data_IF_024382351088
#
_entry.id   IF_024382351088
#
_cell.length_a   1.000
_cell.length_b   1.000
_cell.length_c   1.000
_cell.angle_alpha   90.00
_cell.angle_beta   90.00
_cell.angle_gamma   90.00
#
_symmetry.space_group_name_H-M   'P 1'
#
loop_
_entity.id
_entity.type
_entity.pdbx_description
1 polymer ?
#
# COMPACT_ATOMS: atom_id res chain seq x y z
N UNK A 1 10.85 9.00 -52.64
CA UNK A 1 10.10 7.45 -52.12
C UNK A 1 10.53 6.80 -50.96
N UNK A 2 12.06 7.00 -51.16
CA UNK A 2 12.71 6.91 -49.23
C UNK A 2 12.20 7.71 -48.09
N UNK A 3 12.07 9.19 -48.70
CA UNK A 3 11.61 9.74 -47.25
C UNK A 3 10.18 10.00 -46.96
N UNK A 4 9.07 9.32 -47.52
CA UNK A 4 7.47 8.29 -46.93
C UNK A 4 7.98 7.08 -46.39
N UNK A 5 8.90 6.61 -46.95
CA UNK A 5 9.13 4.96 -46.37
C UNK A 5 9.61 4.85 -45.09
N UNK A 6 10.62 6.19 -44.61
CA UNK A 6 10.85 6.32 -42.76
C UNK A 6 10.09 7.27 -42.67
N UNK A 7 9.24 8.55 -43.27
CA UNK A 7 8.12 8.38 -42.47
C UNK A 7 7.16 7.86 -42.17
N UNK A 8 6.85 6.69 -42.54
CA UNK A 8 5.66 5.79 -42.36
C UNK A 8 6.41 4.52 -41.33
N UNK A 9 7.81 4.40 -41.60
CA UNK A 9 8.35 3.47 -40.63
C UNK A 9 8.56 4.16 -39.47
N UNK A 10 9.04 5.41 -39.32
CA UNK A 10 8.51 6.22 -37.89
C UNK A 10 7.95 5.99 -37.24
N UNK A 11 6.65 6.39 -37.91
CA UNK A 11 4.90 6.66 -37.95
C UNK A 11 4.60 5.17 -37.31
N UNK A 12 4.76 4.04 -38.09
CA UNK A 12 4.94 2.78 -37.36
C UNK A 12 5.64 2.50 -36.01
N UNK A 13 6.58 2.59 -36.02
CA UNK A 13 7.04 2.82 -34.79
C UNK A 13 6.82 3.36 -34.18
N UNK A 14 6.54 4.53 -33.65
CA UNK A 14 5.69 5.35 -32.71
C UNK A 14 4.68 5.03 -32.91
N UNK A 15 3.63 4.45 -33.34
CA UNK A 15 2.21 3.67 -33.30
C UNK A 15 2.15 2.54 -32.68
N UNK A 16 2.99 2.04 -32.44
CA UNK A 16 3.14 0.98 -31.83
C UNK A 16 2.98 0.94 -30.11
N UNK A 17 3.88 1.87 -29.75
CA UNK A 17 4.10 2.60 -28.10
C UNK A 17 2.62 3.07 -27.51
N UNK A 18 1.88 3.71 -28.18
CA UNK A 18 1.10 4.74 -28.00
C UNK A 18 -0.28 3.46 -27.94
N UNK A 19 -0.41 2.77 -29.05
CA UNK A 19 -1.27 1.48 -28.88
C UNK A 19 -1.22 0.47 -27.84
N UNK A 20 -0.42 0.37 -27.58
CA UNK A 20 0.68 -0.17 -26.34
C UNK A 20 -0.08 0.31 -24.77
N UNK A 21 0.08 1.41 -24.88
CA UNK A 21 -0.02 1.94 -23.89
C UNK A 21 -1.58 1.93 -23.33
N UNK A 22 -2.25 2.50 -24.98
CA UNK A 22 -4.00 2.55 -24.83
C UNK A 22 -4.71 0.94 -24.85
N UNK A 23 -3.88 0.18 -24.86
CA UNK A 23 -4.56 -1.37 -24.84
C UNK A 23 -3.93 -1.51 -23.12
N UNK A 24 -2.82 -1.24 -22.19
CA UNK A 24 -2.35 -1.51 -21.34
C UNK A 24 -3.50 -0.74 -20.17
N UNK A 25 -4.10 0.63 -20.90
CA UNK A 25 -4.44 1.52 -19.86
C UNK A 25 -6.20 0.40 -20.33
N UNK A 26 -7.02 0.23 -20.88
CA UNK A 26 -7.98 -0.42 -21.42
C UNK A 26 -8.47 -1.71 -20.78
N UNK A 27 -7.40 -2.82 -20.40
CA UNK A 27 -6.88 -3.87 -19.93
C UNK A 27 -7.22 -3.24 -18.61
N UNK A 28 -6.21 -2.65 -18.18
CA UNK A 28 -6.20 -1.95 -16.22
C UNK A 28 -7.69 -1.53 -16.00
N UNK A 29 -7.87 -0.62 -16.69
CA UNK A 29 -9.45 -0.08 -16.29
C UNK A 29 -10.68 -1.28 -16.34
N UNK A 30 -10.40 -1.99 -17.28
CA UNK A 30 -11.70 -3.48 -17.19
C UNK A 30 -11.32 -4.17 -15.91
N UNK A 31 -9.82 -4.37 -15.56
CA UNK A 31 -9.76 -4.98 -14.45
C UNK A 31 -9.91 -5.06 -13.33
N UNK A 32 -9.24 -3.57 -13.20
CA UNK A 32 -9.89 -2.47 -11.63
C UNK A 32 -11.13 -2.45 -11.69
N UNK A 33 -12.16 -2.20 -12.59
CA UNK A 33 -13.78 -1.71 -12.72
C UNK A 33 -14.24 -3.44 -12.00
N UNK A 34 -13.69 -4.46 -13.03
CA UNK A 34 -14.15 -5.97 -12.57
C UNK A 34 -14.21 -5.80 -11.06
N UNK A 35 -12.89 -5.91 -10.14
CA UNK A 35 -12.56 -6.00 -8.90
C UNK A 35 -13.23 -4.75 -8.04
N UNK A 36 -13.27 -3.66 -8.37
CA UNK A 36 -14.62 -2.77 -7.50
C UNK A 36 -15.65 -3.62 -7.77
N UNK A 37 -16.37 -4.38 -8.83
CA UNK A 37 -17.34 -4.93 -8.40
C UNK A 37 -17.54 -6.00 -7.90
N UNK A 38 -16.36 -6.85 -7.48
CA UNK A 38 -16.09 -7.76 -6.23
C UNK A 38 -15.99 -7.67 -5.37
N UNK A 39 -15.59 -5.72 -4.97
CA UNK A 39 -15.31 -5.36 -3.49
C UNK A 39 -13.96 -5.77 -3.34
N UNK A 40 -13.25 -5.86 -3.91
CA UNK A 40 -11.49 -6.88 -3.83
C UNK A 40 -10.73 -5.27 -3.13
N UNK A 41 -10.12 -5.63 -1.94
CA UNK A 41 -9.25 -4.67 -1.37
C UNK A 41 -8.36 -3.95 -3.08
N UNK A 42 -7.87 -2.98 -2.71
CA UNK A 42 -6.76 -2.49 -3.32
C UNK A 42 -6.81 -2.54 -5.03
N UNK A 43 -8.28 -2.97 -5.74
CA UNK A 43 -8.37 -2.97 -6.69
C UNK A 43 -7.90 -2.39 -7.70
N UNK A 44 -7.54 -0.92 -7.61
CA UNK A 44 -6.98 0.42 -8.24
C UNK A 44 -5.78 -0.16 -8.43
N UNK A 45 -5.17 -0.59 -7.99
CA UNK A 45 -3.62 -0.93 -8.17
C UNK A 45 -3.72 -2.10 -8.70
N UNK A 46 -4.64 -3.56 -8.26
CA UNK A 46 -4.32 -5.03 -8.57
C UNK A 46 -4.66 -5.36 -10.06
N UNK A 47 -5.40 -4.46 -10.64
CA UNK A 47 -5.82 -4.23 -11.89
C UNK A 47 -4.51 -3.59 -12.81
N UNK A 48 -4.24 -2.67 -12.70
CA UNK A 48 -3.34 -2.40 -13.68
C UNK A 48 -1.77 -3.09 -13.44
N UNK A 49 -1.92 -3.67 -11.88
CA UNK A 49 -0.44 -4.69 -11.87
C UNK A 49 -0.65 -6.35 -12.71
N UNK A 50 -2.03 -6.34 -12.20
CA UNK A 50 -2.16 -7.33 -13.79
C UNK A 50 -1.57 -7.37 -14.59
N UNK A 51 -2.84 -6.26 -15.20
CA UNK A 51 -2.49 -5.91 -16.64
C UNK A 51 -1.19 -6.06 -17.16
N UNK A 52 -0.10 -4.92 -16.20
CA UNK A 52 1.30 -5.14 -17.08
C UNK A 52 1.89 -6.28 -16.74
N UNK A 53 1.46 -7.16 -15.96
CA UNK A 53 2.51 -8.66 -16.14
C UNK A 53 1.77 -9.57 -17.11
N UNK A 54 1.21 -9.53 -17.58
CA UNK A 54 0.34 -9.92 -18.67
C UNK A 54 0.82 -9.31 -20.02
N UNK A 55 1.13 -7.92 -19.68
CA UNK A 55 2.13 -7.15 -21.14
C UNK A 55 3.21 -7.73 -21.22
N UNK A 56 3.91 -7.94 -19.77
CA UNK A 56 5.45 -7.80 -19.64
C UNK A 56 5.36 -9.50 -20.21
N UNK A 57 4.63 -10.50 -19.74
CA UNK A 57 4.75 -11.90 -20.27
C UNK A 57 4.39 -12.25 -21.61
N UNK A 58 3.96 -11.05 -22.95
CA UNK A 58 3.95 -10.99 -23.84
C UNK A 58 5.16 -10.05 -24.93
N UNK A 59 6.23 -10.01 -23.91
CA UNK A 59 7.47 -9.55 -24.40
C UNK A 59 7.65 -8.03 -25.02
N UNK A 60 6.32 -7.01 -24.32
CA UNK A 60 6.00 -5.41 -24.82
C UNK A 60 7.25 -4.59 -23.80
N UNK A 61 7.92 -4.01 -24.42
CA UNK A 61 9.04 -3.02 -23.62
C UNK A 61 8.58 -1.76 -23.01
N UNK A 62 7.47 -1.83 -22.57
CA UNK A 62 7.18 -0.38 -21.68
C UNK A 62 7.42 -0.38 -20.95
N UNK A 63 7.70 0.95 -20.33
CA UNK A 63 8.51 1.05 -18.95
C UNK A 63 8.02 2.35 -18.33
N UNK A 64 7.21 2.33 -17.16
CA UNK A 64 6.91 3.86 -16.84
C UNK A 64 8.37 4.39 -16.91
N UNK A 65 8.16 5.89 -16.78
CA UNK A 65 8.97 6.69 -16.25
C UNK A 65 9.26 6.86 -14.71
N UNK A 66 10.03 7.10 -14.46
CA UNK A 66 10.63 7.46 -13.30
C UNK A 66 10.00 8.57 -12.80
N UNK A 67 9.62 9.48 -13.64
CA UNK A 67 9.09 10.48 -12.69
C UNK A 67 7.34 10.40 -12.37
N UNK A 68 6.96 9.65 -13.19
CA UNK A 68 5.71 9.21 -12.69
C UNK A 68 5.71 8.43 -11.78
N UNK A 69 6.17 7.63 -11.20
CA UNK A 69 6.65 6.67 -10.09
C UNK A 69 6.63 7.89 -8.92
N UNK A 70 7.78 8.46 -9.16
CA UNK A 70 7.52 9.69 -8.02
C UNK A 70 6.87 10.41 -7.73
N UNK A 71 5.95 10.97 -8.90
CA UNK A 71 4.66 11.51 -8.72
C UNK A 71 3.54 10.85 -8.14
N UNK A 72 3.06 9.71 -8.27
CA UNK A 72 2.25 8.82 -8.13
C UNK A 72 2.62 8.63 -6.09
N UNK A 73 3.78 8.33 -5.97
CA UNK A 73 4.56 8.48 -4.50
C UNK A 73 4.31 9.49 -3.86
N UNK A 74 4.17 10.70 -3.92
CA UNK A 74 4.24 12.04 -3.74
C UNK A 74 2.42 12.11 -3.27
N UNK A 75 1.84 11.98 -4.17
CA UNK A 75 0.50 11.91 -3.97
C UNK A 75 -0.19 10.81 -3.03
N UNK A 76 0.09 9.61 -3.05
CA UNK A 76 -0.02 8.64 -2.00
C UNK A 76 0.59 9.26 -0.29
N UNK A 77 1.44 10.05 -0.67
CA UNK A 77 2.08 10.87 0.54
C UNK A 77 1.00 11.54 0.86
N UNK A 78 0.64 12.33 0.07
CA UNK A 78 -0.85 13.24 0.78
C UNK A 78 -1.69 12.68 0.76
N UNK A 79 -2.17 11.44 0.28
CA UNK A 79 -3.42 10.79 1.01
C UNK A 79 -3.01 10.32 2.31
N UNK A 80 -1.79 9.63 2.88
CA UNK A 80 -1.61 9.51 4.58
C UNK A 80 -1.68 10.78 5.23
N UNK A 81 -1.11 11.66 4.43
CA UNK A 81 -1.38 12.99 5.62
C UNK A 81 -2.89 13.42 5.53
N UNK A 82 -3.64 13.16 4.38
CA UNK A 82 -5.27 13.65 4.83
C UNK A 82 -5.49 12.84 6.05
N UNK A 83 -5.23 11.81 6.23
CA UNK A 83 -5.67 10.46 7.30
C UNK A 83 -5.48 11.35 9.34
N UNK A 84 -4.21 12.09 8.74
CA UNK A 84 -3.26 12.29 9.92
C UNK A 84 -3.41 13.85 10.46
N UNK A 85 -4.91 13.71 11.36
CA UNK A 85 -5.77 15.07 11.52
C UNK A 85 -4.59 15.30 13.38
N UNK A 86 -5.58 16.32 13.29
CA UNK A 86 -5.60 16.87 14.83
C UNK A 86 -5.88 16.22 15.83
N UNK A 87 -7.27 15.39 15.78
CA UNK A 87 -8.00 14.49 16.69
C UNK A 87 -7.26 13.26 16.92
N UNK A 88 -6.50 12.66 15.96
CA UNK A 88 -5.59 11.98 16.47
C UNK A 88 -4.31 12.31 17.16
N UNK A 89 -3.44 13.37 17.10
CA UNK A 89 -2.51 13.69 18.48
C UNK A 89 -3.70 14.08 19.48
N UNK A 90 -4.82 14.00 19.79
CA UNK A 90 -5.64 13.95 21.19
C UNK A 90 -6.29 12.72 21.41
N UNK A 91 -6.02 11.92 20.45
CA UNK A 91 -6.33 10.25 20.78
C UNK A 91 -5.05 9.59 21.49
N UNK A 92 -3.99 9.92 20.94
CA UNK A 92 -2.71 9.36 21.45
C UNK A 92 -2.32 10.27 22.49
N UNK A 93 -2.88 11.46 23.16
CA UNK A 93 -2.33 11.94 24.16
C UNK A 93 -3.24 11.11 25.50
N UNK A 94 -4.61 10.63 25.22
CA UNK A 94 -5.29 10.05 26.05
C UNK A 94 -5.41 8.65 26.43
N UNK A 95 -4.65 7.73 24.74
CA UNK A 95 -4.14 6.42 24.90
C UNK A 95 -3.28 6.17 24.67
N UNK A 96 -1.82 6.66 24.90
CA UNK A 96 -0.63 6.43 24.24
C UNK A 96 0.16 5.29 24.81
N UNK A 97 -0.27 4.99 26.69
CA UNK A 97 0.54 3.19 26.25
C UNK A 97 -0.37 2.24 25.44
N UNK A 98 -1.55 2.12 25.49
CA UNK A 98 -2.27 1.76 24.56
C UNK A 98 -1.62 1.26 23.26
N UNK A 99 -1.88 2.64 22.56
CA UNK A 99 -1.06 2.69 21.33
C UNK A 99 0.29 2.11 21.10
N UNK A 100 1.27 2.51 22.11
CA UNK A 100 2.64 2.07 22.15
C UNK A 100 2.53 0.84 22.25
N UNK A 101 1.89 0.02 23.32
CA UNK A 101 1.75 -1.71 23.13
C UNK A 101 1.65 -2.25 22.01
N UNK A 102 0.27 -1.52 21.09
CA UNK A 102 -0.38 -2.30 19.96
C UNK A 102 0.74 -2.20 19.07
N UNK A 103 1.69 -1.15 18.98
CA UNK A 103 2.18 -0.74 17.64
C UNK A 103 3.78 -1.93 17.92
N UNK A 104 4.19 -1.84 19.10
CA UNK A 104 5.46 -2.65 19.86
C UNK A 104 5.17 -4.17 19.51
N UNK A 105 4.17 -3.91 20.10
CA UNK A 105 3.57 -6.00 19.61
C UNK A 105 3.18 -6.37 17.95
N UNK A 106 2.86 -5.33 17.49
CA UNK A 106 2.32 -5.87 15.95
C UNK A 106 4.02 -5.71 15.28
N UNK A 107 4.52 -4.67 15.75
CA UNK A 107 6.11 -4.72 15.07
C UNK A 107 6.83 -5.72 15.20
N UNK A 108 6.66 -6.15 16.43
CA UNK A 108 7.54 -7.38 16.88
C UNK A 108 7.38 -8.77 16.37
N UNK A 109 5.72 -8.85 16.24
CA UNK A 109 5.24 -9.76 15.86
C UNK A 109 5.56 -10.06 13.59
N UNK A 110 5.57 -8.99 13.87
CA UNK A 110 5.71 -8.82 11.62
C UNK A 110 7.47 -9.26 12.05
N UNK A 111 8.13 -8.99 12.62
CA UNK A 111 9.29 -8.74 12.27
C UNK A 111 9.68 -10.44 12.43
N UNK A 112 9.09 -11.02 13.70
CA UNK A 112 9.33 -12.67 13.87
C UNK A 112 8.83 -13.26 12.83
N UNK A 113 7.78 -12.93 12.31
CA UNK A 113 6.87 -13.67 11.29
C UNK A 113 8.15 -13.18 9.66
N UNK A 114 8.17 -12.03 9.57
CA UNK A 114 9.11 -11.88 8.74
C UNK A 114 10.67 -12.49 8.70
N UNK A 115 11.30 -12.25 9.67
CA UNK A 115 12.45 -13.48 10.09
C UNK A 115 11.79 -15.11 9.71
N UNK A 116 11.10 -15.20 10.25
CA UNK A 116 10.81 -17.17 10.02
C UNK A 116 10.17 -16.68 8.29
N UNK A 117 10.07 -15.41 7.78
CA UNK A 117 9.72 -16.12 6.47
C UNK A 117 10.96 -16.12 5.44
N UNK A 118 11.67 -15.13 5.73
CA UNK A 118 13.20 -15.08 5.19
C UNK A 118 13.61 -16.48 4.82
N UNK A 119 13.57 -16.85 6.66
CA UNK A 119 14.51 -18.31 7.14
C UNK A 119 14.20 -19.65 6.59
N UNK A 120 13.35 -19.45 6.38
CA UNK A 120 12.07 -20.80 5.51
C UNK A 120 11.50 -20.44 4.07
N UNK A 121 11.68 -19.23 3.97
CA UNK A 121 11.61 -19.38 2.05
C UNK A 121 12.86 -19.28 1.24
N UNK A 122 12.42 -19.37 -0.06
CA UNK A 122 13.50 -18.62 -1.04
C UNK A 122 13.82 -17.31 -1.50
N UNK A 123 13.22 -16.54 -0.75
CA UNK A 123 13.19 -15.19 -0.86
C UNK A 123 14.51 -14.60 -0.89
N UNK A 124 14.90 -13.42 -1.26
CA UNK A 124 16.32 -12.41 -1.21
C UNK A 124 15.85 -12.23 0.78
N UNK A 125 16.96 -11.99 0.95
CA UNK A 125 16.37 -11.38 2.50
C UNK A 125 16.30 -10.41 2.89
N UNK A 126 16.54 -9.31 2.10
CA UNK A 126 16.31 -7.98 1.81
C UNK A 126 14.63 -7.92 1.25
N UNK A 127 14.12 -8.67 -0.13
CA UNK A 127 12.71 -8.42 -0.16
C UNK A 127 12.08 -9.20 0.55
N UNK A 128 12.64 -10.10 1.44
CA UNK A 128 11.65 -10.73 2.43
C UNK A 128 11.35 -9.68 3.54
N UNK A 129 12.20 -9.33 3.81
CA UNK A 129 12.26 -8.28 4.85
C UNK A 129 11.44 -7.40 4.79
N UNK A 130 11.12 -6.62 3.47
CA UNK A 130 10.38 -5.25 3.36
C UNK A 130 9.22 -6.14 2.76
N UNK A 131 9.17 -7.16 2.21
CA UNK A 131 7.83 -7.87 1.74
C UNK A 131 6.81 -8.33 3.36
N UNK A 132 7.75 -8.46 4.34
CA UNK A 132 6.93 -9.10 5.33
C UNK A 132 6.75 -7.93 6.68
N UNK A 133 7.22 -6.59 6.19
CA UNK A 133 7.01 -5.71 7.41
C UNK A 133 5.87 -5.32 6.98
N UNK A 134 5.00 -4.62 8.47
CA UNK A 134 3.78 -4.49 8.33
C UNK A 134 3.89 -2.69 7.80
N UNK A 135 3.01 -1.87 7.18
CA UNK A 135 3.18 -0.55 6.54
C UNK A 135 2.36 -0.79 5.54
N UNK A 136 2.04 0.39 4.92
CA UNK A 136 1.37 0.91 3.56
C UNK A 136 2.05 0.02 2.33
N UNK A 137 1.30 -0.75 1.74
CA UNK A 137 2.05 -0.97 0.72
C UNK A 137 2.63 -0.58 -0.12
N UNK A 138 2.20 0.22 -0.52
CA UNK A 138 2.78 1.73 -1.74
C UNK A 138 4.16 2.07 -0.65
N UNK A 139 4.19 2.24 0.70
CA UNK A 139 5.25 2.74 1.14
C UNK A 139 6.32 2.02 1.35
N UNK A 140 5.94 0.90 1.37
CA UNK A 140 7.04 -0.78 1.64
C UNK A 140 7.97 -0.81 0.17
N UNK A 141 7.03 -0.81 -0.48
CA UNK A 141 7.36 -0.60 -1.84
C UNK A 141 8.30 0.53 -2.65
N UNK A 142 7.85 1.24 -1.85
CA UNK A 142 9.00 2.66 -2.37
C UNK A 142 10.14 2.40 -1.25
N UNK A 143 9.94 1.89 -0.19
CA UNK A 143 11.12 1.68 0.19
C UNK A 143 11.89 0.52 -0.18
N UNK A 144 11.63 -0.48 -0.67
CA UNK A 144 12.16 -1.40 -1.22
C UNK A 144 12.76 -0.95 -2.41
N UNK A 145 12.55 -0.23 -3.18
CA UNK A 145 13.25 0.49 -4.40
C UNK A 145 14.56 1.40 -3.91
N UNK A 146 14.51 1.84 -2.67
CA UNK A 146 15.95 2.68 -2.18
C UNK A 146 16.66 1.87 -1.70
N UNK A 147 16.34 0.69 -1.39
CA UNK A 147 17.37 -0.32 -0.56
C UNK A 147 17.66 -1.38 -1.51
N UNK A 148 17.14 -1.41 -3.06
CA UNK A 148 17.56 -2.04 -3.54
C UNK A 148 17.10 -4.09 -3.82
N UNK A 149 15.91 -3.57 -2.81
CA UNK A 149 15.03 -5.01 -3.04
C UNK A 149 14.67 -5.19 -4.28
N UNK A 150 13.93 -6.37 -4.45
CA UNK A 150 12.87 -6.74 -5.61
C UNK A 150 11.64 -6.25 -5.13
N UNK A 151 11.54 -4.63 -5.91
CA UNK A 151 10.34 -4.02 -5.69
C UNK A 151 9.21 -5.03 -6.32
N UNK A 152 9.45 -5.82 -6.83
CA UNK A 152 8.08 -6.61 -7.72
C UNK A 152 7.56 -7.78 -6.99
N UNK A 153 8.80 -8.44 -5.87
CA UNK A 153 8.59 -9.67 -5.09
C UNK A 153 7.13 -8.93 -4.02
N UNK A 154 8.15 -7.96 -3.37
CA UNK A 154 7.91 -6.78 -2.11
C UNK A 154 6.29 -6.41 -2.46
N UNK A 155 6.29 -5.88 -3.36
CA UNK A 155 4.46 -5.34 -3.75
C UNK A 155 3.72 -6.72 -4.11
N UNK A 156 4.19 -7.96 -4.76
CA UNK A 156 3.18 -9.41 -4.61
C UNK A 156 2.83 -9.53 -3.22
N UNK A 157 3.85 -9.32 -2.54
CA UNK A 157 3.56 -10.08 -0.74
C UNK A 157 3.00 -8.93 0.11
N UNK A 158 3.25 -7.63 -0.39
CA UNK A 158 2.43 -6.53 0.39
C UNK A 158 0.97 -6.75 -0.09
N UNK A 159 0.82 -6.54 -1.17
CA UNK A 159 -0.97 -6.78 -1.97
C UNK A 159 -1.52 -8.04 -1.80
N UNK A 160 -1.02 -8.81 -1.80
CA UNK A 160 -1.15 -10.25 -1.54
C UNK A 160 -1.72 -9.73 0.44
N UNK A 161 -0.94 -9.38 0.95
CA UNK A 161 -1.26 -9.45 2.14
C UNK A 161 -2.62 -8.57 2.40
N UNK A 162 -2.68 -7.41 1.74
CA UNK A 162 -3.68 -6.80 2.04
C UNK A 162 -4.92 -7.30 1.34
N UNK A 163 -5.03 -8.12 0.38
CA UNK A 163 -5.92 -9.09 -0.36
C UNK A 163 -6.66 -9.98 1.06
N UNK A 164 -5.65 -10.85 1.78
CA UNK A 164 -6.57 -11.14 2.83
C UNK A 164 -6.60 -10.99 3.67
N UNK A 165 -5.78 -10.03 4.02
CA UNK A 165 -5.77 -9.11 5.62
C UNK A 165 -7.49 -8.36 5.26
N UNK A 166 -8.03 -7.42 4.38
CA UNK A 166 -9.12 -7.41 3.95
C UNK A 166 -10.18 -8.17 4.01
N UNK A 167 -9.86 -9.46 3.17
CA UNK A 167 -11.10 -10.09 3.43
C UNK A 167 -11.27 -10.77 4.27
N UNK A 168 -10.15 -11.46 5.69
CA UNK A 168 -10.59 -11.47 6.93
C UNK A 168 -11.38 -10.83 7.25
N UNK A 169 -11.14 -10.04 7.52
CA UNK A 169 -11.84 -8.33 8.54
C UNK A 169 -13.15 -8.68 7.86
N UNK A 170 -13.38 -8.50 6.44
CA UNK A 170 -14.78 -8.17 6.01
C UNK A 170 -15.44 -10.16 6.48
N UNK A 171 -14.87 -11.12 6.25
CA UNK A 171 -15.50 -12.32 6.92
C UNK A 171 -15.98 -12.24 8.16
N UNK A 172 -15.03 -11.54 9.39
CA UNK A 172 -14.71 -11.69 10.74
C UNK A 172 -16.16 -10.38 11.10
N UNK A 173 -16.00 -9.51 10.21
CA UNK A 173 -17.31 -8.59 10.37
C UNK A 173 -18.42 -9.11 10.07
N UNK A 174 -19.05 -9.53 9.00
CA UNK A 174 -20.05 -10.56 8.84
C UNK A 174 -20.44 -11.77 9.59
N UNK A 175 -19.41 -12.24 10.38
CA UNK A 175 -19.58 -13.51 11.42
C UNK A 175 -20.06 -12.78 13.13
N UNK A 176 -19.62 -11.51 13.14
CA UNK A 176 -19.98 -10.94 13.87
C UNK A 176 -21.01 -10.26 14.03
N UNK A 177 -21.64 -9.29 12.71
CA UNK A 177 -22.88 -8.55 12.86
C UNK A 177 -23.83 -9.49 12.40
N UNK A 178 -23.90 -10.65 11.52
CA UNK A 178 -24.84 -10.99 10.69
C UNK A 178 -25.15 -10.41 9.64
N UNK A 179 -26.31 -10.36 9.35
CA UNK A 179 -26.95 -9.95 8.34
C UNK A 179 -27.57 -8.25 8.56
N UNK A 180 -27.16 -8.27 10.23
CA UNK A 180 -27.02 -6.38 9.83
C UNK A 180 -25.72 -5.96 9.97
N UNK A 181 -24.84 -6.63 9.24
CA UNK A 181 -23.65 -5.62 8.50
C UNK A 181 -24.68 -4.85 6.99
N UNK A 182 -25.09 -3.51 7.02
CA UNK A 182 -24.97 -3.39 6.71
C UNK A 182 -23.86 -2.78 5.50
N UNK A 183 -23.97 -3.54 4.21
CA UNK A 183 -23.25 -3.33 3.08
C UNK A 183 -22.79 -1.52 3.06
N UNK A 184 -21.78 -0.92 3.84
CA UNK A 184 -21.49 0.97 3.64
C UNK A 184 -21.46 0.89 2.03
N UNK A 185 -22.49 0.91 1.41
CA UNK A 185 -22.45 1.50 0.04
C UNK A 185 -22.23 2.78 -0.11
N UNK A 186 -20.80 3.29 -0.10
CA UNK A 186 -20.40 4.63 -0.58
C UNK A 186 -20.28 4.41 -1.58
N UNK A 187 -21.33 5.65 -1.92
CA UNK A 187 -21.27 5.44 -3.24
C UNK A 187 -19.35 6.72 -3.61
N UNK A 188 -18.99 5.81 -4.46
CA UNK A 188 -17.89 6.69 -4.97
C UNK A 188 -17.95 7.46 -5.54
N UNK A 189 -18.04 9.08 -5.09
CA UNK A 189 -17.90 10.37 -5.99
C UNK A 189 -16.57 10.53 -6.76
N UNK A 190 -16.51 9.42 -8.05
CA UNK A 190 -15.36 9.92 -8.75
C UNK A 190 -14.98 11.06 -9.56
N UNK A 191 -16.26 12.14 -9.73
CA UNK A 191 -15.66 13.48 -9.91
C UNK A 191 -16.39 14.39 -9.38
N UNK A 192 -15.61 14.94 -7.61
CA UNK A 192 -16.01 15.77 -6.52
C UNK A 192 -15.92 17.14 -7.65
N UNK A 193 -16.71 18.21 -7.33
CA UNK A 193 -16.28 19.29 -8.11
C UNK A 193 -14.41 20.02 -7.50
N UNK A 194 -14.11 20.11 -8.26
CA UNK A 194 -12.71 20.27 -7.61
C UNK A 194 -12.47 22.21 -7.35
N UNK A 195 -11.47 21.69 -5.79
CA UNK A 195 -11.63 23.44 -5.26
C UNK A 195 -10.46 24.01 -5.76
N UNK A 196 -10.24 25.02 -4.75
CA UNK A 196 -8.56 25.41 -4.62
C UNK A 196 -7.43 24.50 -4.21
N UNK A 197 -8.34 23.85 -3.08
CA UNK A 197 -8.05 23.24 -2.23
C UNK A 197 -6.82 21.73 -2.95
N UNK A 198 -7.50 21.44 -3.94
CA UNK A 198 -6.92 20.54 -5.40
C UNK A 198 -5.72 20.94 -5.76
N UNK A 199 -5.59 22.20 -6.23
CA UNK A 199 -4.43 22.78 -6.50
C UNK A 199 -3.58 22.86 -5.50
N UNK A 200 -3.39 23.33 -4.21
CA UNK A 200 -3.02 23.25 -3.28
C UNK A 200 -2.56 22.08 -2.46
N UNK A 201 -3.21 20.86 -2.71
CA UNK A 201 -2.83 19.40 -2.46
C UNK A 201 -1.61 19.02 -3.59
N UNK A 202 -1.57 19.30 -5.29
CA UNK A 202 -0.96 19.32 -6.12
C UNK A 202 0.48 20.18 -5.87
N UNK A 203 0.50 21.20 -5.63
CA UNK A 203 1.60 21.69 -5.13
C UNK A 203 2.50 21.46 -3.98
N UNK A 204 1.64 21.26 -2.74
CA UNK A 204 2.64 20.24 -1.90
C UNK A 204 3.16 19.07 -2.23
N UNK A 205 2.23 18.26 -3.41
CA UNK A 205 2.84 17.00 -3.58
C UNK A 205 3.90 17.13 -4.05
N UNK A 206 4.01 18.41 -5.33
CA UNK A 206 5.27 18.52 -6.03
C UNK A 206 6.22 19.01 -5.47
N UNK A 207 5.82 20.29 -4.72
CA UNK A 207 7.10 20.98 -3.55
C UNK A 207 7.88 20.38 -3.01
N UNK A 208 6.75 19.42 -1.98
CA UNK A 208 7.47 18.25 -0.74
C UNK A 208 8.01 17.01 -1.88
N UNK A 209 7.53 16.38 -2.95
CA UNK A 209 8.08 15.52 -3.10
C UNK A 209 9.27 15.96 -3.88
N UNK A 210 9.60 16.78 -4.50
CA UNK A 210 11.09 17.64 -5.10
C UNK A 210 12.05 17.73 -4.05
N UNK A 211 11.36 18.82 -2.98
CA UNK A 211 12.53 18.14 -1.98
C UNK A 211 12.88 16.75 -1.16
N UNK A 212 11.85 16.15 -1.18
CA UNK A 212 12.08 14.66 -0.81
C UNK A 212 13.46 13.67 -1.54
N UNK A 213 12.77 14.44 -2.97
CA UNK A 213 14.12 13.63 -3.94
C UNK A 213 15.71 14.21 -3.79
N UNK A 214 15.04 15.56 -3.24
CA UNK A 214 17.05 16.76 -3.26
C UNK A 214 17.32 16.11 -1.93
N UNK A 215 16.27 15.74 -0.95
CA UNK A 215 17.18 15.61 0.69
C UNK A 215 17.69 13.86 0.70
N UNK A 216 17.54 13.14 -0.86
CA UNK A 216 18.02 11.68 -0.44
C UNK A 216 17.78 11.24 0.82
N UNK A 217 16.37 11.32 1.47
CA UNK A 217 15.83 10.27 2.74
C UNK A 217 15.24 9.34 1.36
N UNK A 218 15.51 7.71 2.38
CA UNK A 218 14.89 6.72 1.71
C UNK A 218 13.52 6.87 1.48
N UNK A 219 12.72 6.92 0.28
CA UNK A 219 11.09 7.19 0.31
C UNK A 219 11.05 8.34 0.65
N UNK A 220 11.64 9.68 0.33
CA UNK A 220 11.62 11.55 0.12
C UNK A 220 10.73 11.85 -0.10
N UNK A 221 10.26 10.99 -1.66
CA UNK A 221 9.20 11.32 -2.56
C UNK A 221 8.20 10.88 -1.84
N UNK A 222 8.35 10.32 -1.04
CA UNK A 222 6.20 9.89 -0.15
C UNK A 222 6.41 10.51 1.45
N UNK A 223 6.99 10.29 2.00
CA UNK A 223 7.79 10.81 3.24
C UNK A 223 7.48 12.27 3.90
N UNK A 224 8.14 13.10 2.61
CA UNK A 224 8.10 14.30 3.12
C UNK A 224 6.50 15.26 2.66
N UNK A 225 6.18 14.93 1.45
CA UNK A 225 4.71 15.40 1.51
C UNK A 225 4.14 14.49 2.51
N UNK A 226 4.21 13.68 3.38
CA UNK A 226 3.00 12.97 4.14
C UNK A 226 3.45 13.74 5.46
N UNK A 227 4.53 13.90 5.87
CA UNK A 227 4.93 15.31 7.10
C UNK A 227 4.25 16.64 6.95
N UNK A 228 5.14 16.86 5.34
CA UNK A 228 4.36 18.33 5.32
C UNK A 228 3.16 18.28 5.42
N UNK A 229 2.26 17.58 4.83
CA UNK A 229 1.03 17.62 4.91
C UNK A 229 0.13 17.31 5.83
N UNK A 230 0.70 16.47 6.44
CA UNK A 230 0.10 16.23 8.13
C UNK A 230 0.40 17.45 9.09
N UNK A 231 1.07 18.11 8.91
CA UNK A 231 1.87 19.48 9.90
C UNK A 231 0.59 20.73 9.25
N UNK A 232 0.77 20.65 8.01
CA UNK A 232 -0.21 22.01 7.01
C UNK A 232 -1.64 21.50 7.48
N UNK A 233 -2.36 20.24 7.55
CA UNK A 233 -3.42 19.84 7.37
C UNK A 233 -3.35 20.04 8.79
N UNK A 234 -2.94 19.31 10.06
CA UNK A 234 -3.29 19.55 11.43
C UNK A 234 -3.36 21.09 11.85
N UNK A 235 -2.55 22.12 11.29
CA UNK A 235 -2.67 23.67 11.69
C UNK A 235 -3.63 24.07 11.20
N UNK A 236 -4.53 23.62 9.87
CA UNK A 236 -5.55 24.03 9.59
C UNK A 236 -4.85 25.12 8.19
N UNK A 237 -3.72 25.29 8.10
CA UNK A 237 -2.96 26.25 6.89
C UNK A 237 -4.05 25.66 5.31
N UNK A 238 -4.11 24.04 5.27
CA UNK A 238 -4.34 23.36 4.03
C UNK A 238 -5.13 22.41 4.18
N UNK A 239 -6.28 22.25 3.48
CA UNK A 239 -7.24 21.00 3.62
C UNK A 239 -6.61 20.09 2.26
N UNK A 240 -6.18 19.30 2.40
CA UNK A 240 -5.73 18.30 1.59
C UNK A 240 -7.26 17.64 0.92
N UNK A 241 -7.16 17.75 -0.45
CA UNK A 241 -7.99 17.12 -1.55
C UNK A 241 -7.64 16.29 -2.19
N UNK A 242 -8.41 14.87 -2.11
CA UNK A 242 -7.30 14.15 -3.23
C UNK A 242 -8.75 12.95 -3.87
N UNK A 243 -9.42 13.74 -4.87
CA UNK A 243 -10.36 13.05 -5.96
C UNK A 243 -9.67 11.55 -5.78
N UNK A 244 -11.16 10.93 -5.76
CA UNK A 244 -10.46 9.83 -6.55
C UNK A 244 -9.75 9.19 -7.75
N UNK A 245 -10.76 10.05 -8.89
CA UNK A 245 -9.34 9.88 -9.84
C UNK A 245 -7.91 9.96 -9.81
N UNK A 246 -7.66 10.60 -8.98
CA UNK A 246 -6.12 10.98 -8.54
C UNK A 246 -5.49 10.13 -8.30
N UNK A 247 -6.21 9.64 -7.07
CA UNK A 247 -6.04 8.35 -6.36
C UNK A 247 -5.43 7.12 -6.96
N UNK A 248 -6.78 6.90 -8.09
CA UNK A 248 -7.02 5.87 -8.80
C UNK A 248 -5.82 6.39 -9.94
N UNK A 249 -5.42 7.18 -10.65
CA UNK A 249 -4.45 7.52 -11.71
C UNK A 249 -2.68 7.28 -10.46
N UNK A 250 -2.82 7.17 -9.06
CA UNK A 250 -1.16 6.97 -8.81
C UNK A 250 -1.34 6.06 -8.53
N UNK A 251 -2.56 5.03 -8.14
CA UNK A 251 -2.31 3.54 -7.93
C UNK A 251 -2.19 2.31 -9.39
N UNK A 252 -3.05 3.28 -10.36
CA UNK A 252 -2.75 2.73 -11.66
C UNK A 252 -1.02 2.50 -11.84
N UNK A 253 -0.43 3.96 -11.70
CA UNK A 253 0.90 4.34 -12.26
C UNK A 253 1.86 3.14 -11.12
N UNK A 254 2.17 3.25 -10.16
CA UNK A 254 2.78 2.10 -9.29
C UNK A 254 2.25 0.70 -9.88
N UNK A 255 0.97 0.44 -9.87
CA UNK A 255 0.89 -0.70 -11.21
C UNK A 255 1.42 -1.14 -11.71
N UNK A 256 1.32 -0.68 -13.01
CA UNK A 256 2.40 -0.24 -14.00
C UNK A 256 3.69 -0.49 -13.91
N UNK A 257 4.18 0.10 -12.85
CA UNK A 257 5.85 0.48 -12.57
C UNK A 257 5.81 -1.33 -12.24
N UNK A 258 4.86 -1.65 -11.43
CA UNK A 258 5.35 -3.19 -10.56
C UNK A 258 5.65 -3.94 -11.57
N UNK A 259 3.92 -4.06 -12.17
CA UNK A 259 3.45 -4.94 -13.52
C UNK A 259 4.69 -5.44 -14.60
N UNK A 260 4.74 -3.97 -15.38
CA UNK A 260 5.43 -3.69 -16.29
C UNK A 260 6.84 -4.55 -16.14
N UNK A 261 7.34 -4.51 -14.84
CA UNK A 261 8.57 -5.36 -14.23
C UNK A 261 8.82 -6.87 -14.36
N UNK A 262 7.56 -7.42 -14.24
CA UNK A 262 7.87 -8.33 -13.83
C UNK A 262 8.34 -9.87 -15.15
N UNK A 263 9.37 -10.44 -15.07
CA UNK A 263 9.26 -11.45 -16.41
C UNK A 263 9.36 -13.17 -15.55
N UNK A 264 9.33 -13.55 -16.71
CA UNK A 264 9.24 -14.81 -16.61
C UNK A 264 9.53 -15.84 -15.46
N UNK A 265 10.75 -15.50 -15.35
CA UNK A 265 11.64 -16.44 -14.04
C UNK A 265 11.47 -15.20 -12.67
N UNK A 266 11.25 -14.09 -12.95
CA UNK A 266 10.53 -13.66 -11.23
C UNK A 266 9.24 -13.80 -11.27
N UNK A 267 8.10 -14.00 -11.64
CA UNK A 267 6.86 -14.47 -11.77
C UNK A 267 6.85 -16.00 -10.94
N UNK A 268 7.75 -16.92 -11.35
CA UNK A 268 8.27 -18.16 -11.08
C UNK A 268 9.22 -17.61 -9.22
N UNK A 269 9.18 -16.85 -9.42
CA UNK A 269 10.40 -16.60 -7.99
C UNK A 269 9.15 -16.41 -7.13
N UNK A 270 8.47 -15.46 -7.51
CA UNK A 270 7.16 -15.14 -6.58
C UNK A 270 5.92 -16.05 -6.23
N UNK A 271 5.69 -16.89 -6.74
CA UNK A 271 4.44 -18.02 -7.10
C UNK A 271 5.61 -19.23 -6.39
N UNK A 272 6.68 -19.74 -6.16
CA UNK A 272 7.59 -20.79 -5.55
C UNK A 272 7.10 -20.46 -3.54
N UNK A 273 7.65 -19.24 -2.69
CA UNK A 273 7.61 -19.34 -1.71
C UNK A 273 6.32 -18.66 -1.36
N UNK A 274 4.74 -18.91 -2.52
CA UNK A 274 3.78 -18.36 -2.21
C UNK A 274 3.09 -19.38 -0.87
N UNK A 275 3.45 -20.04 -0.63
CA UNK A 275 2.42 -21.28 0.31
C UNK A 275 3.06 -20.73 1.74
N UNK A 276 4.80 -20.50 2.05
CA UNK A 276 5.48 -19.57 2.98
C UNK A 276 4.51 -18.42 3.24
N UNK A 277 4.45 -18.03 1.88
CA UNK A 277 4.29 -16.53 2.18
C UNK A 277 2.55 -16.41 2.58
N UNK A 278 1.75 -17.55 2.29
CA UNK A 278 0.23 -17.24 2.47
C UNK A 278 0.26 -18.06 4.48
N UNK A 279 0.97 -18.51 5.14
CA UNK A 279 1.55 -19.10 6.04
C UNK A 279 1.69 -17.85 7.19
N UNK A 280 2.62 -17.28 6.42
CA UNK A 280 2.66 -16.05 7.07
C UNK A 280 2.14 -15.25 7.55
N UNK A 281 1.04 -14.56 6.18
CA UNK A 281 -0.59 -13.86 6.41
C UNK A 281 -0.91 -14.50 7.62
N UNK A 282 -0.90 -15.94 7.20
CA UNK A 282 -2.18 -16.27 8.73
C UNK A 282 -1.59 -16.08 9.86
N UNK A 283 -0.68 -16.69 10.04
CA UNK A 283 0.11 -16.46 11.23
C UNK A 283 0.03 -15.21 11.81
N UNK A 284 0.90 -14.14 10.76
CA UNK A 284 0.14 -12.61 11.27
C UNK A 284 -1.17 -12.17 11.38
N UNK A 285 -2.30 -12.85 11.21
CA UNK A 285 -3.82 -12.44 10.86
C UNK A 285 -4.16 -13.28 12.65
N UNK A 286 -3.56 -14.64 12.99
CA UNK A 286 -3.86 -15.15 13.97
C UNK A 286 -3.11 -14.56 15.18
N UNK A 287 -1.82 -14.03 15.19
CA UNK A 287 -1.41 -13.24 15.99
C UNK A 287 -1.91 -11.41 16.37
N UNK A 288 -2.77 -10.90 15.37
CA UNK A 288 -3.24 -10.15 15.44
C UNK A 288 -4.83 -10.19 15.97
N UNK A 289 -5.50 -11.19 15.86
CA UNK A 289 -6.65 -11.72 16.67
C UNK A 289 -6.83 -11.89 17.71
N UNK A 290 -5.71 -13.19 18.44
CA UNK A 290 -5.24 -13.37 19.88
C UNK A 290 -4.60 -11.82 20.60
N UNK A 291 -4.18 -10.83 19.54
CA UNK A 291 -3.97 -9.61 20.44
C UNK A 291 -4.76 -8.96 20.81
N UNK A 292 -6.30 -8.73 19.49
CA UNK A 292 -7.62 -8.34 19.97
C UNK A 292 -8.27 -9.13 21.06
N UNK A 293 -8.31 -10.41 21.40
CA UNK A 293 -8.76 -10.76 22.23
C UNK A 293 -8.38 -10.21 23.62
N UNK A 294 -7.08 -10.23 23.75
CA UNK A 294 -5.99 -10.24 24.63
C UNK A 294 -6.52 -8.81 25.42
N UNK A 295 -6.55 -7.75 24.34
CA UNK A 295 -7.52 -6.64 24.70
C UNK A 295 -8.22 -6.34 25.18
N UNK A 296 -9.49 -6.45 24.45
CA UNK A 296 -10.58 -6.69 24.83
C UNK A 296 -10.67 -7.18 26.34
N UNK A 297 -10.13 -8.36 26.94
CA UNK A 297 -10.66 -8.76 28.30
C UNK A 297 -9.42 -8.02 29.36
N UNK A 298 -8.11 -7.41 29.24
CA UNK A 298 -7.32 -6.18 29.77
C UNK A 298 -8.24 -4.33 29.50
N UNK A 299 -8.45 -4.29 28.57
CA UNK A 299 -8.84 -3.10 28.39
C UNK A 299 -9.89 -2.46 28.05
N UNK A 300 -11.02 -3.90 28.31
CA UNK A 300 -12.37 -3.23 27.61
C UNK A 300 -12.72 -2.80 27.08
N UNK A 301 -11.91 -2.76 25.64
CA UNK A 301 -12.12 -2.25 24.28
C UNK A 301 -12.82 -3.13 23.69
N UNK A 302 -14.04 -2.96 22.64
CA UNK A 302 -14.61 -3.90 21.71
C UNK A 302 -13.91 -4.95 20.86
N UNK A 303 -14.23 -5.98 20.49
CA UNK A 303 -13.30 -6.60 19.94
C UNK A 303 -12.90 -6.04 18.74
N UNK A 304 -14.30 -5.84 17.91
CA UNK A 304 -14.20 -5.35 16.97
C UNK A 304 -13.01 -3.86 16.49
N UNK A 305 -12.79 -3.39 17.14
CA UNK A 305 -12.02 -2.03 17.91
C UNK A 305 -10.72 -2.68 17.24
N UNK A 306 -10.70 -3.52 18.65
CA UNK A 306 -8.85 -4.24 18.71
C UNK A 306 -8.50 -4.50 17.91
N UNK A 307 -9.32 -5.28 16.77
CA UNK A 307 -9.16 -6.08 15.79
C UNK A 307 -8.67 -5.42 14.62
N UNK A 308 -9.29 -4.69 14.33
CA UNK A 308 -9.21 -3.49 13.11
C UNK A 308 -8.14 -2.77 13.11
N UNK A 309 -7.96 -2.24 14.42
CA UNK A 309 -6.61 -1.36 15.62
C UNK A 309 -5.52 -2.21 15.41
N UNK A 310 -5.89 -3.76 15.50
CA UNK A 310 -3.99 -4.63 15.72
C UNK A 310 -3.76 -4.46 14.03
N UNK A 311 -4.92 -5.23 13.29
CA UNK A 311 -4.99 -5.94 12.06
C UNK A 311 -3.79 -4.98 11.15
N UNK A 312 -2.75 -5.46 10.34
CA UNK A 312 -2.19 -4.99 9.27
C UNK A 312 -2.73 -4.30 7.74
N UNK A 313 -4.38 -4.22 7.80
CA UNK A 313 -4.89 -3.90 6.76
C UNK A 313 -4.49 -2.83 5.96
N UNK A 314 -4.95 -2.44 4.96
CA UNK A 314 -5.18 -1.00 3.55
C UNK A 314 -6.10 0.03 4.84
N UNK A 315 -6.16 1.16 5.04
CA UNK A 315 -6.73 2.34 5.20
C UNK A 315 -8.10 2.65 4.91
N UNK A 316 -7.96 2.46 3.62
CA UNK A 316 -9.30 2.60 2.90
C UNK A 316 -10.48 1.20 3.70
N UNK A 317 -10.03 0.52 3.68
CA UNK A 317 -11.23 -0.65 3.73
C UNK A 317 -10.77 -1.37 5.14
N UNK A 318 -10.30 -0.86 5.68
CA UNK A 318 -10.26 -0.80 7.52
C UNK A 318 -11.56 0.55 7.83
N UNK A 319 -11.15 1.42 7.18
CA UNK A 319 -12.27 2.54 7.88
C UNK A 319 -13.62 2.12 7.16
N UNK A 320 -13.81 1.76 6.01
CA UNK A 320 -15.40 1.14 5.88
C UNK A 320 -15.92 0.30 6.61
N UNK A 321 -15.22 -0.80 6.99
CA UNK A 321 -15.81 -1.49 7.67
C UNK A 321 -15.79 -1.18 9.09
N UNK A 322 -15.22 -0.22 9.91
CA UNK A 322 -14.99 -0.11 10.96
C UNK A 322 -16.37 1.29 10.61
N UNK A 323 -16.76 1.91 9.82
CA UNK A 323 -17.90 2.77 9.73
C UNK A 323 -19.33 2.07 9.82
N UNK A 324 -19.44 1.13 8.89
CA UNK A 324 -20.20 -0.09 9.13
C UNK A 324 -20.73 -1.07 10.53
N UNK A 325 -20.02 -0.53 11.38
CA UNK A 325 -19.55 -0.68 12.76
C UNK A 325 -19.43 -0.14 13.99
N UNK A 326 -20.10 -0.73 15.10
CA UNK A 326 -19.95 0.23 16.45
C UNK A 326 -18.09 0.23 17.32
N UNK A 327 -17.57 0.15 16.03
CA UNK A 327 -16.27 0.47 16.52
C UNK A 327 -15.66 1.90 16.62
N UNK A 328 -14.63 1.91 17.19
CA UNK A 328 -14.19 3.02 17.55
C UNK A 328 -13.12 3.69 16.52
N UNK A 329 -13.55 4.37 15.74
CA UNK A 329 -12.97 4.99 14.33
C UNK A 329 -11.48 5.57 14.87
N UNK A 330 -11.65 6.42 15.66
CA UNK A 330 -10.64 7.13 16.50
C UNK A 330 -9.38 6.69 16.60
N UNK A 331 -9.43 5.75 17.49
CA UNK A 331 -8.94 4.88 17.47
C UNK A 331 -7.98 4.48 16.33
N UNK A 332 -8.97 3.37 15.43
CA UNK A 332 -8.28 2.66 14.60
C UNK A 332 -7.63 3.47 13.60
N UNK A 333 -8.37 4.55 13.63
CA UNK A 333 -7.82 5.77 12.25
C UNK A 333 -6.68 6.49 12.58
N UNK A 334 -6.29 6.01 14.24
CA UNK A 334 -4.61 6.89 14.94
C UNK A 334 -3.92 5.66 14.95
N UNK A 335 -3.69 4.73 14.86
CA UNK A 335 -3.14 3.50 14.89
C UNK A 335 -2.71 2.86 13.64
N UNK A 336 -3.22 3.24 12.25
CA UNK A 336 -2.87 2.68 11.16
C UNK A 336 -1.77 4.10 10.71
N UNK A 337 -1.72 5.29 10.33
CA UNK A 337 -0.72 6.24 9.92
C UNK A 337 0.62 5.74 11.27
N UNK A 338 0.26 5.88 12.14
CA UNK A 338 1.23 5.75 13.33
C UNK A 338 2.15 5.03 13.22
N UNK A 339 1.59 3.55 12.74
CA UNK A 339 2.65 2.11 12.50
C UNK A 339 2.95 2.74 11.05
N UNK A 340 2.41 3.34 10.07
CA UNK A 340 3.05 3.11 9.01
C UNK A 340 4.43 4.22 9.09
N UNK A 341 4.29 5.40 9.58
CA UNK A 341 5.30 6.42 10.29
C UNK A 341 6.54 5.49 11.08
N UNK A 342 6.04 4.73 12.27
CA UNK A 342 6.99 4.23 13.34
C UNK A 342 7.76 3.44 12.54
N UNK A 343 7.27 2.23 11.38
CA UNK A 343 8.02 1.27 10.40
C UNK A 343 9.15 2.51 9.30
N UNK A 344 8.49 3.39 8.56
CA UNK A 344 9.24 4.47 7.87
C UNK A 344 10.62 4.68 9.04
N UNK A 345 10.29 5.17 9.98
CA UNK A 345 11.60 5.44 10.99
C UNK A 345 12.24 4.32 11.09
N UNK A 346 12.00 3.08 11.56
CA UNK A 346 12.43 2.06 11.84
C UNK A 346 13.18 0.35 11.04
N UNK A 347 12.18 1.02 10.19
CA UNK A 347 12.20 -0.09 8.76
C UNK A 347 13.39 -0.34 8.53
N UNK A 348 14.53 0.62 7.89
CA UNK A 348 15.99 0.34 7.86
C UNK A 348 16.73 -0.24 8.77
N UNK A 349 16.41 -0.57 9.94
CA UNK A 349 17.05 -1.01 10.79
C UNK A 349 16.55 -2.57 11.27
N UNK A 350 15.15 -2.75 10.78
CA UNK A 350 14.59 -3.87 11.10
C UNK A 350 14.94 -4.73 9.79
N UNK A 351 14.86 -4.14 8.50
CA UNK A 351 15.28 -4.95 7.48
C UNK A 351 16.92 -5.50 7.60
N UNK A 352 17.83 -4.48 8.00
CA UNK A 352 18.96 -4.67 8.68
C UNK A 352 19.50 -5.47 8.80
N UNK A 353 18.44 -5.97 10.22
CA UNK A 353 18.85 -6.86 11.46
C UNK A 353 18.59 -8.32 10.90
N UNK A 354 17.10 -8.38 9.75
CA UNK A 354 16.45 -9.24 9.20
C UNK A 354 17.58 -9.58 8.11
N UNK A 355 17.98 -8.92 7.31
CA UNK A 355 18.84 -9.65 6.71
C UNK A 355 20.41 -9.58 7.07
N UNK A 356 20.82 -9.48 8.16
CA UNK A 356 21.88 -9.59 8.56
C UNK A 356 21.95 -11.09 9.64
N UNK A 357 21.04 -11.60 10.12
CA UNK A 357 20.83 -12.39 11.01
C UNK A 357 19.81 -13.88 10.56
N UNK A 358 19.25 -13.25 9.57
CA UNK A 358 18.41 -14.66 8.78
C UNK A 358 20.07 -15.62 7.66
N UNK A 359 20.49 -16.07 8.03
CA UNK A 359 21.46 -16.58 7.07
C UNK A 359 20.74 -17.54 6.30
N UNK A 360 21.04 -17.69 5.24
CA UNK A 360 20.78 -18.19 3.72
C UNK A 360 20.80 -19.87 4.11
N UNK A 361 19.53 -20.60 4.16
CA UNK A 361 19.81 -21.90 3.95
C UNK A 361 20.85 -22.06 2.56
N UNK A 362 22.00 -22.26 2.57
CA UNK A 362 22.91 -22.47 1.63
C UNK A 362 22.14 -23.70 0.47
N UNK A 363 21.69 -23.83 0.07
CA UNK A 363 21.15 -25.02 -0.71
C UNK A 363 22.84 -25.92 -1.01
#
# INVERSE_FOLDING_TARGET
MLYRYTKEKIMREQRMPVLQWGMLCVLSLLLSIGFLGLHLPAALLLGPMIAGIIFSMRGVTLQLPRSAFLAAQAILGCMIAQNLTGSILTTLEVNWPIVLAILLVTLLSSAIVGWLLVRYSSLPGNTGAWGSSPGGAAAMVAMAQDYGADIRLVAFMQYLRVLFVAGAAVLVTRMMLGDNAEAVNQHIVWFPPVSINLLLTILLAVVAGTVGCLLRLPSGTMLIPMLAGAVLQSGQLITIELPEWLLAMAYMAIGWRIGLGFDKQILLRALRPLPQILLSIFALLAICAGMAWGLTRFMHIDFMTAYLATSPGGLDTVAVIAAGSNADMALIMAMQPLRLFSILLTGPAIARFISTYAPKRTA
#
